data_IF_197385976884
#
_entry.id   IF_197385976884
#
_cell.length_a   1.000
_cell.length_b   1.000
_cell.length_c   1.000
_cell.angle_alpha   90.00
_cell.angle_beta   90.00
_cell.angle_gamma   90.00
#
_symmetry.space_group_name_H-M   'P 1'
#
loop_
_entity.id
_entity.type
_entity.pdbx_description
1 polymer ?
#
# COMPACT_ATOMS: atom_id res chain seq x y z
N UNK A 1 13.89 -1.75 -23.14
CA UNK A 1 13.46 -3.12 -23.44
C UNK A 1 12.85 -3.69 -22.15
N UNK A 2 11.92 -5.06 -22.44
CA UNK A 2 11.32 -5.13 -21.38
C UNK A 2 11.49 -5.47 -19.69
N UNK A 3 12.59 -5.71 -19.78
CA UNK A 3 13.13 -5.82 -18.06
C UNK A 3 13.03 -4.21 -17.52
N UNK A 4 12.96 -3.60 -18.36
CA UNK A 4 13.32 -1.90 -17.66
C UNK A 4 12.36 -1.41 -18.00
N UNK A 5 10.82 -2.01 -18.18
CA UNK A 5 9.44 -1.16 -18.42
C UNK A 5 8.98 -2.29 -16.99
N UNK A 6 9.03 -3.59 -16.60
CA UNK A 6 8.92 -3.88 -15.69
C UNK A 6 9.19 -3.35 -14.34
N UNK A 7 11.15 -3.02 -14.52
CA UNK A 7 11.25 -2.18 -13.33
C UNK A 7 10.85 -0.80 -12.68
N UNK A 8 10.77 -0.35 -14.02
CA UNK A 8 9.95 1.10 -13.99
C UNK A 8 8.44 0.88 -13.41
N UNK A 9 7.86 -0.08 -14.07
CA UNK A 9 6.14 -0.19 -13.32
C UNK A 9 6.19 -0.77 -11.55
N UNK A 10 7.13 -1.34 -11.68
CA UNK A 10 7.60 -1.98 -10.36
C UNK A 10 7.46 -0.59 -9.10
N UNK A 11 8.50 0.70 -10.24
CA UNK A 11 8.71 1.57 -8.63
C UNK A 11 7.75 2.17 -8.94
N UNK A 12 6.77 2.17 -9.77
CA UNK A 12 5.92 3.05 -9.54
C UNK A 12 4.84 2.56 -8.69
N UNK A 13 4.48 1.30 -8.84
CA UNK A 13 3.89 0.72 -7.96
C UNK A 13 3.40 0.78 -6.08
N UNK A 14 5.22 0.77 -6.54
CA UNK A 14 6.03 0.92 -4.95
C UNK A 14 5.71 1.93 -4.18
N UNK A 15 5.96 3.28 -5.26
CA UNK A 15 5.49 4.76 -5.11
C UNK A 15 3.68 4.75 -4.93
N UNK A 16 3.19 3.99 -5.77
CA UNK A 16 1.80 4.41 -5.05
C UNK A 16 1.11 3.56 -3.94
N UNK A 17 1.57 2.50 -3.38
CA UNK A 17 1.56 1.83 -2.55
C UNK A 17 1.78 2.64 -1.27
N UNK A 18 3.08 2.82 -1.01
CA UNK A 18 3.15 4.14 -0.16
C UNK A 18 2.87 5.35 0.39
N UNK A 19 1.81 5.61 -0.84
CA UNK A 19 1.41 7.26 -1.05
C UNK A 19 -0.48 6.47 -0.47
N UNK A 20 -0.86 5.70 -0.86
CA UNK A 20 -2.07 4.58 -0.50
C UNK A 20 -1.65 4.54 1.27
N UNK A 21 -0.39 4.27 1.81
CA UNK A 21 -0.50 3.50 3.07
C UNK A 21 -0.52 4.43 3.90
N UNK A 22 0.20 5.87 3.35
CA UNK A 22 0.32 7.16 3.62
C UNK A 22 -0.81 7.82 4.05
N UNK A 23 -2.20 7.63 3.25
CA UNK A 23 -3.20 7.90 3.27
C UNK A 23 -4.14 7.47 4.17
N UNK A 24 -4.06 5.94 4.41
CA UNK A 24 -4.27 5.31 5.49
C UNK A 24 -3.90 5.58 6.68
N UNK A 25 -2.98 5.61 7.16
CA UNK A 25 -2.48 6.15 8.24
C UNK A 25 -2.84 7.74 8.34
N UNK A 26 -3.18 8.93 7.56
CA UNK A 26 -3.79 9.98 7.72
C UNK A 26 -5.35 9.32 8.36
N UNK A 27 -6.05 8.83 7.55
CA UNK A 27 -7.17 8.67 8.26
C UNK A 27 -7.56 7.64 9.24
N UNK A 28 -6.45 7.04 9.69
CA UNK A 28 -6.67 6.00 10.65
C UNK A 28 -6.48 7.45 12.01
N UNK A 29 -5.72 8.09 11.91
CA UNK A 29 -5.34 9.16 12.66
C UNK A 29 -5.99 10.23 13.51
N UNK A 30 -6.69 10.30 12.14
CA UNK A 30 -8.41 11.43 12.53
C UNK A 30 -9.55 10.83 12.95
N UNK A 31 -9.52 9.60 12.69
CA UNK A 31 -10.56 8.93 12.90
C UNK A 31 -10.53 8.47 14.66
N UNK A 32 -12.20 9.14 15.02
CA UNK A 32 -12.36 8.39 16.41
C UNK A 32 -13.22 7.30 16.55
N UNK A 33 -13.94 6.47 15.63
CA UNK A 33 -14.64 5.94 15.33
C UNK A 33 -14.12 3.89 15.33
N UNK A 34 -14.91 3.31 16.39
CA UNK A 34 -14.06 2.12 16.10
C UNK A 34 -14.01 1.29 15.09
N UNK A 35 -15.04 1.69 14.30
CA UNK A 35 -15.22 0.60 13.36
C UNK A 35 -14.37 1.06 12.31
N UNK A 36 -14.51 1.96 12.11
CA UNK A 36 -13.38 2.63 10.53
C UNK A 36 -11.65 2.14 11.09
N UNK A 37 -11.59 2.81 12.79
CA UNK A 37 -10.31 2.08 13.08
C UNK A 37 -10.03 0.42 12.86
N UNK A 38 -11.02 -0.22 12.83
CA UNK A 38 -11.18 -1.91 12.28
C UNK A 38 -10.90 -2.03 10.84
N UNK A 39 -11.39 -1.06 9.87
CA UNK A 39 -11.42 -0.96 8.73
C UNK A 39 -9.95 -0.43 8.50
N UNK A 40 -9.66 0.53 9.11
CA UNK A 40 -7.95 0.98 8.46
C UNK A 40 -6.62 -0.05 8.48
N UNK A 41 -7.21 -0.89 10.30
CA UNK A 41 -6.07 -1.85 10.45
C UNK A 41 -6.03 -2.82 9.09
N UNK A 42 -7.14 -3.51 8.36
CA UNK A 42 -7.46 -4.33 7.42
C UNK A 42 -6.71 -3.97 6.58
N UNK A 43 -7.56 -2.44 6.49
CA UNK A 43 -6.60 -1.98 4.68
C UNK A 43 -5.04 -1.43 4.94
N UNK A 44 -4.60 -1.78 6.20
CA UNK A 44 -3.03 -1.82 6.28
C UNK A 44 -2.36 -3.11 6.05
N UNK A 45 -3.29 -4.29 6.60
CA UNK A 45 -2.66 -5.52 6.30
C UNK A 45 -2.75 -5.93 5.15
N UNK A 46 -4.14 -5.53 4.33
CA UNK A 46 -3.73 -5.94 3.16
C UNK A 46 -2.92 -5.07 1.66
N UNK A 47 -2.68 -3.60 1.94
CA UNK A 47 -1.64 -2.85 1.75
C UNK A 47 0.10 -3.81 1.71
N UNK A 48 0.48 -4.45 3.10
CA UNK A 48 1.26 -4.90 3.19
C UNK A 48 1.65 -6.36 2.44
N UNK A 49 0.50 -6.73 2.69
CA UNK A 49 0.55 -8.27 1.40
C UNK A 49 0.91 -7.78 -0.27
N UNK A 50 0.04 -6.50 -0.51
CA UNK A 50 0.32 -6.17 -1.42
C UNK A 50 1.71 -5.99 -1.92
N UNK A 51 2.47 -5.37 -1.08
CA UNK A 51 3.82 -4.93 -0.97
C UNK A 51 4.79 -6.44 -1.23
N UNK A 52 4.40 -7.17 -0.46
CA UNK A 52 5.35 -8.02 0.24
C UNK A 52 5.25 -8.98 -1.54
N UNK A 53 3.64 -9.10 -2.05
CA UNK A 53 3.94 -9.37 -3.95
C UNK A 53 4.30 -8.74 -4.56
N UNK A 54 4.27 -7.97 -4.55
CA UNK A 54 5.25 -6.76 -5.43
C UNK A 54 6.43 -7.34 -5.56
N UNK A 55 7.14 -7.50 -4.65
CA UNK A 55 8.46 -7.04 -3.83
C UNK A 55 9.04 -8.96 -4.95
N UNK A 56 8.07 -9.81 -4.52
CA UNK A 56 8.09 -11.46 -4.52
C UNK A 56 7.85 -11.70 -6.04
N UNK A 57 7.49 -10.32 -7.19
CA UNK A 57 6.97 -10.66 -8.49
C UNK A 57 8.30 -10.03 -9.11
N UNK A 58 9.41 -8.79 -8.58
CA UNK A 58 10.54 -7.97 -9.12
C UNK A 58 11.95 -8.97 -9.15
#
# INVERSE_FOLDING_TARGET
MLADDQTMKGKKLGFLLQEIGREINTLGSKANDAGIQKIVVQMKDELEQAKEQLSNAL
#
